data_IF_446899841714
#
_entry.id   IF_446899841714
#
_cell.length_a   1.000
_cell.length_b   1.000
_cell.length_c   1.000
_cell.angle_alpha   90.00
_cell.angle_beta   90.00
_cell.angle_gamma   90.00
#
_symmetry.space_group_name_H-M   'P 1'
#
loop_
_entity.id
_entity.type
_entity.pdbx_description
1 polymer ?
#
# COMPACT_ATOMS: atom_id res chain seq x y z
N UNK A 1 -8.38 48.41 -36.99
CA UNK A 1 -8.06 47.23 -35.81
C UNK A 1 -6.99 47.05 -36.27
N UNK A 2 -5.89 47.17 -35.17
CA UNK A 2 -4.42 46.44 -35.61
C UNK A 2 -4.57 44.88 -35.20
N UNK A 3 -3.86 44.54 -35.69
CA UNK A 3 -3.12 42.83 -35.11
C UNK A 3 -2.07 42.86 -35.65
N UNK A 4 -1.04 42.09 -34.66
CA UNK A 4 -0.11 41.66 -34.41
C UNK A 4 1.57 42.38 -34.25
N UNK A 5 2.24 41.92 -33.21
CA UNK A 5 3.14 41.50 -32.33
C UNK A 5 4.36 41.49 -33.27
N UNK A 6 5.68 42.31 -33.09
CA UNK A 6 6.76 41.70 -32.55
C UNK A 6 7.34 42.68 -32.53
N UNK A 7 8.42 42.43 -30.95
CA UNK A 7 9.66 43.60 -30.90
C UNK A 7 10.74 42.26 -29.98
N UNK A 8 11.97 42.59 -31.61
CA UNK A 8 13.40 41.74 -30.90
C UNK A 8 14.02 42.16 -30.28
N UNK A 9 15.16 41.50 -29.84
CA UNK A 9 15.92 41.23 -28.60
C UNK A 9 17.65 41.34 -30.11
N UNK A 10 18.45 42.13 -30.00
CA UNK A 10 19.70 42.20 -29.91
C UNK A 10 20.13 43.51 -31.03
N UNK A 11 21.20 43.90 -30.02
CA UNK A 11 22.83 44.39 -30.07
C UNK A 11 23.38 45.51 -28.98
N UNK A 12 24.38 45.52 -28.65
CA UNK A 12 25.56 44.69 -29.24
C UNK A 12 26.45 45.63 -28.29
N UNK A 13 27.88 45.30 -27.63
CA UNK A 13 29.15 46.11 -27.63
C UNK A 13 28.82 46.96 -26.29
N UNK A 14 30.21 46.87 -25.28
CA UNK A 14 30.99 47.61 -25.65
C UNK A 14 32.37 47.33 -24.08
N UNK A 15 33.47 47.11 -24.28
CA UNK A 15 34.15 46.76 -23.73
C UNK A 15 35.61 48.25 -23.15
N UNK A 16 36.19 47.74 -21.69
CA UNK A 16 36.90 48.16 -21.38
C UNK A 16 37.38 47.56 -20.53
N UNK A 17 38.83 47.01 -19.94
CA UNK A 17 40.28 46.86 -20.25
C UNK A 17 40.76 47.92 -18.77
N UNK A 18 41.10 46.84 -17.30
CA UNK A 18 42.48 47.85 -16.36
C UNK A 18 42.96 46.51 -15.99
N UNK A 19 44.37 47.06 -16.53
CA UNK A 19 45.56 46.21 -15.76
C UNK A 19 45.23 44.64 -15.37
N UNK A 20 47.03 43.85 -15.57
CA UNK A 20 47.96 43.84 -15.30
C UNK A 20 47.88 43.68 -13.75
N UNK A 21 49.22 42.43 -13.22
CA UNK A 21 49.99 41.68 -14.08
C UNK A 21 51.22 40.84 -12.85
N UNK A 22 50.61 39.71 -12.44
CA UNK A 22 52.61 38.98 -12.35
C UNK A 22 52.45 38.07 -12.48
N UNK A 23 53.34 36.99 -13.30
CA UNK A 23 53.57 35.27 -13.48
C UNK A 23 54.84 35.57 -12.68
N UNK A 24 55.74 34.76 -11.72
CA UNK A 24 56.24 33.63 -12.14
C UNK A 24 56.77 33.44 -10.77
N UNK A 25 57.31 31.97 -10.75
CA UNK A 25 58.30 31.32 -10.53
C UNK A 25 58.73 29.84 -10.24
N UNK A 26 59.16 29.21 -10.66
CA UNK A 26 59.47 27.40 -10.77
C UNK A 26 60.37 26.85 -9.60
N UNK A 27 60.44 25.86 -9.25
CA UNK A 27 61.79 24.97 -8.56
C UNK A 27 60.39 23.77 -8.11
N UNK A 28 61.02 22.24 -8.03
CA UNK A 28 61.91 21.65 -8.54
C UNK A 28 60.96 20.30 -7.54
N UNK A 29 62.29 19.07 -8.23
CA UNK A 29 61.99 18.06 -9.17
C UNK A 29 61.82 16.13 -7.72
N UNK A 30 61.45 15.44 -7.80
CA UNK A 30 61.53 13.88 -7.28
C UNK A 30 60.18 13.43 -5.99
N UNK A 31 59.86 12.43 -6.63
CA UNK A 31 59.72 10.90 -5.83
C UNK A 31 58.16 10.47 -5.94
N UNK A 32 58.09 9.44 -6.63
CA UNK A 32 57.05 8.80 -6.82
C UNK A 32 56.35 7.73 -5.65
N UNK A 33 55.24 7.59 -5.21
CA UNK A 33 54.68 6.44 -5.11
C UNK A 33 53.17 6.56 -5.59
N UNK A 34 52.63 5.60 -6.14
CA UNK A 34 50.64 5.82 -6.91
C UNK A 34 49.92 5.59 -5.13
N UNK A 35 49.44 6.74 -5.29
CA UNK A 35 47.59 6.73 -4.17
C UNK A 35 46.52 5.61 -4.89
N UNK A 36 46.67 4.75 -5.00
CA UNK A 36 45.16 4.22 -4.91
C UNK A 36 44.20 4.23 -3.96
N UNK A 37 43.29 5.33 -3.95
CA UNK A 37 42.07 5.67 -3.11
C UNK A 37 41.28 4.51 -3.03
N UNK A 38 40.90 3.56 -2.30
CA UNK A 38 39.33 3.46 -2.27
C UNK A 38 38.88 4.62 -1.06
N UNK A 39 37.40 5.02 -1.77
CA UNK A 39 36.41 5.84 -0.71
C UNK A 39 35.85 4.79 0.52
N UNK A 40 36.47 5.26 1.80
CA UNK A 40 35.80 5.31 2.93
C UNK A 40 33.99 5.69 2.94
N UNK A 41 33.10 5.01 3.13
CA UNK A 41 31.78 5.43 3.16
C UNK A 41 31.49 4.48 5.10
N UNK A 42 31.31 5.74 6.03
CA UNK A 42 30.97 5.23 7.39
C UNK A 42 29.67 5.67 7.54
N UNK A 43 28.99 4.91 8.26
CA UNK A 43 27.40 5.34 8.85
C UNK A 43 27.31 4.26 9.88
N UNK A 44 27.05 4.78 11.12
CA UNK A 44 26.82 4.15 12.62
C UNK A 44 25.16 3.25 11.93
N UNK A 45 25.29 1.75 12.00
CA UNK A 45 24.04 0.69 12.35
C UNK A 45 23.99 0.26 13.99
N UNK A 46 23.13 0.78 14.73
CA UNK A 46 22.86 0.71 16.82
C UNK A 46 23.49 -0.60 16.62
N UNK A 47 24.01 -0.84 17.64
CA UNK A 47 24.09 -1.94 18.78
C UNK A 47 23.27 -2.66 18.80
N UNK A 48 21.91 -1.68 18.83
CA UNK A 48 20.64 -2.66 19.47
C UNK A 48 19.85 -3.68 18.50
N UNK A 49 20.58 -3.50 16.78
CA UNK A 49 20.35 -4.52 15.65
C UNK A 49 20.85 -6.14 16.18
N UNK A 50 22.09 -6.25 16.49
CA UNK A 50 22.89 -6.97 16.61
C UNK A 50 22.17 -7.69 18.18
N UNK A 51 21.63 -7.18 19.14
CA UNK A 51 20.77 -8.00 20.23
C UNK A 51 19.75 -8.90 19.97
N UNK A 52 19.04 -8.34 19.31
CA UNK A 52 17.54 -8.83 18.78
C UNK A 52 18.35 -10.26 18.07
N UNK A 53 19.32 -10.31 17.23
CA UNK A 53 19.36 -11.04 16.47
C UNK A 53 19.91 -12.33 17.94
N UNK A 54 20.83 -12.26 18.49
CA UNK A 54 20.95 -13.30 19.20
C UNK A 54 20.19 -13.71 20.29
N UNK A 55 18.96 -13.11 20.54
CA UNK A 55 17.94 -13.27 21.30
C UNK A 55 16.83 -14.05 20.46
N UNK A 56 16.63 -13.63 19.23
CA UNK A 56 15.61 -14.52 18.96
C UNK A 56 16.79 -16.17 18.17
N UNK A 57 17.74 -16.30 17.65
CA UNK A 57 18.65 -17.78 17.76
C UNK A 57 18.81 -18.55 18.72
N UNK A 58 18.34 -18.17 19.99
CA UNK A 58 18.43 -18.93 21.34
C UNK A 58 17.03 -19.79 22.04
N UNK A 59 16.26 -19.49 21.00
CA UNK A 59 14.70 -19.84 21.52
C UNK A 59 14.40 -21.40 20.37
N UNK A 60 15.19 -21.26 19.16
CA UNK A 60 14.97 -22.89 18.68
C UNK A 60 15.71 -24.06 18.97
N UNK A 61 15.92 -24.40 19.72
CA UNK A 61 16.22 -25.14 20.18
C UNK A 61 15.85 -25.90 21.00
N UNK A 62 14.94 -27.23 20.28
CA UNK A 62 14.13 -28.03 21.32
C UNK A 62 12.45 -27.23 21.00
N UNK A 63 12.02 -28.19 19.97
CA UNK A 63 11.10 -28.92 20.76
C UNK A 63 10.60 -30.06 19.35
N UNK A 64 10.65 -30.96 19.05
CA UNK A 64 10.23 -31.98 18.12
C UNK A 64 8.53 -32.27 18.29
N UNK A 65 7.95 -31.66 17.46
CA UNK A 65 6.28 -31.14 16.97
C UNK A 65 6.39 -30.92 15.81
N UNK A 66 5.67 -31.86 14.60
CA UNK A 66 5.38 -31.25 13.51
C UNK A 66 4.25 -30.57 13.45
N UNK A 67 4.34 -29.28 13.12
CA UNK A 67 3.85 -28.21 12.88
C UNK A 67 3.94 -27.78 11.06
N UNK A 68 3.14 -27.65 10.56
CA UNK A 68 2.64 -27.51 9.11
C UNK A 68 2.69 -25.52 9.37
N UNK A 69 4.26 -24.98 8.83
CA UNK A 69 4.77 -24.02 8.85
C UNK A 69 3.52 -23.67 7.44
N UNK A 70 2.79 -23.04 7.65
CA UNK A 70 1.68 -22.64 6.53
C UNK A 70 2.54 -20.95 6.64
N UNK A 71 2.77 -21.19 5.13
CA UNK A 71 3.95 -19.42 4.82
C UNK A 71 2.71 -18.71 4.73
N UNK A 72 1.84 -18.30 5.50
CA UNK A 72 0.86 -17.35 4.75
C UNK A 72 1.54 -16.12 3.88
N UNK A 73 2.58 -15.71 4.00
CA UNK A 73 3.38 -14.43 3.72
C UNK A 73 3.64 -14.57 2.16
N UNK A 74 3.85 -15.89 1.92
CA UNK A 74 4.20 -16.17 0.46
C UNK A 74 3.13 -16.53 -0.16
N UNK A 75 1.90 -17.36 0.16
CA UNK A 75 1.26 -17.25 -0.85
C UNK A 75 -0.03 -16.66 -1.09
N UNK A 76 -0.19 -15.37 -0.16
CA UNK A 76 -0.91 -14.53 -0.98
C UNK A 76 -0.78 -13.64 -1.69
N UNK A 77 0.92 -13.47 -2.46
CA UNK A 77 1.53 -12.56 -2.78
C UNK A 77 1.26 -13.44 -4.54
N UNK A 78 0.98 -14.76 -4.58
CA UNK A 78 0.95 -15.01 -5.73
C UNK A 78 -0.23 -14.91 -7.06
N UNK A 79 -1.21 -13.96 -6.60
CA UNK A 79 -2.26 -13.12 -7.58
C UNK A 79 -1.86 -11.43 -8.03
N UNK A 80 -2.73 -11.41 -9.18
CA UNK A 80 -2.70 -9.94 -9.67
C UNK A 80 -3.38 -8.93 -8.59
N UNK A 81 -2.24 -8.25 -8.04
CA UNK A 81 -2.63 -7.26 -6.90
C UNK A 81 -3.36 -5.57 -7.93
N UNK A 82 -4.06 -5.08 -6.97
CA UNK A 82 -4.78 -3.93 -7.38
C UNK A 82 -5.28 -3.09 -6.34
N UNK A 83 -4.75 -1.84 -6.12
CA UNK A 83 -5.26 -1.03 -5.34
C UNK A 83 -6.23 -0.15 -5.88
N UNK A 84 -7.46 -0.42 -4.91
CA UNK A 84 -8.76 0.13 -4.90
C UNK A 84 -9.34 0.57 -4.01
N UNK A 85 -10.61 1.37 -4.13
CA UNK A 85 -11.55 2.07 -2.76
C UNK A 85 -12.84 1.05 -3.45
N UNK A 86 -13.35 0.91 -2.50
CA UNK A 86 -14.66 0.23 -2.42
C UNK A 86 -15.46 1.11 -2.01
N UNK A 87 -16.58 1.29 -3.09
CA UNK A 87 -18.00 2.40 -3.20
C UNK A 87 -18.97 1.71 -3.15
N UNK A 88 -19.70 1.94 -1.86
CA UNK A 88 -21.29 1.56 -1.85
C UNK A 88 -22.00 2.96 -2.21
N UNK A 89 -22.74 2.45 -3.42
CA UNK A 89 -23.94 3.26 -3.75
C UNK A 89 -25.37 3.36 -2.62
N UNK A 90 -24.94 3.58 -1.27
CA UNK A 90 -26.25 3.55 -0.17
C UNK A 90 -26.43 5.16 0.07
N UNK A 91 -27.60 5.09 0.33
CA UNK A 91 -27.61 6.72 1.49
C UNK A 91 -26.95 8.09 0.43
N UNK A 92 -26.23 8.46 1.38
CA UNK A 92 -24.87 9.51 0.42
C UNK A 92 -23.74 8.92 -0.87
N UNK A 93 -24.08 7.48 -0.29
CA UNK A 93 -22.43 6.86 -0.89
C UNK A 93 -21.41 6.97 0.47
N UNK A 94 -20.75 5.68 -0.06
CA UNK A 94 -19.92 5.36 1.27
C UNK A 94 -18.59 4.98 0.79
N UNK A 95 -17.74 5.10 0.74
CA UNK A 95 -16.38 4.31 1.11
C UNK A 95 -16.09 3.24 1.62
N UNK A 96 -16.15 2.25 1.87
CA UNK A 96 -15.12 0.87 2.60
C UNK A 96 -14.29 1.46 3.45
N UNK A 97 -13.81 1.50 4.39
CA UNK A 97 -12.75 1.77 5.25
C UNK A 97 -12.53 0.61 6.66
N UNK A 98 -11.36 0.47 6.70
CA UNK A 98 -10.67 -0.33 8.03
C UNK A 98 -9.93 0.48 8.67
N UNK A 99 -9.75 0.80 9.82
CA UNK A 99 -8.90 2.00 10.98
C UNK A 99 -8.40 0.76 11.78
N UNK A 100 -7.30 1.48 12.35
CA UNK A 100 -6.02 1.33 12.90
C UNK A 100 -6.60 0.24 14.22
N UNK A 101 -7.70 0.44 14.86
CA UNK A 101 -7.93 -0.10 15.75
C UNK A 101 -9.23 -1.51 15.36
N UNK A 102 -8.94 -1.59 14.07
CA UNK A 102 -9.78 -2.93 13.73
C UNK A 102 -11.08 -2.99 13.44
N UNK A 103 -11.66 -1.22 13.18
CA UNK A 103 -13.21 -1.10 13.38
C UNK A 103 -13.13 -0.71 11.66
N UNK A 104 -14.15 -1.28 11.23
CA UNK A 104 -14.69 -1.20 9.97
C UNK A 104 -15.90 -0.49 9.21
N UNK A 105 -16.07 0.37 8.56
CA UNK A 105 -17.33 1.19 8.37
C UNK A 105 -17.32 1.74 7.34
N UNK A 106 -18.18 2.56 6.30
CA UNK A 106 -18.31 3.74 5.54
C UNK A 106 -17.88 4.71 5.69
N UNK A 107 -17.56 5.60 4.95
CA UNK A 107 -16.44 6.86 4.82
C UNK A 107 -17.49 7.71 3.83
N UNK A 108 -17.92 9.13 3.74
CA UNK A 108 -18.64 9.56 2.42
C UNK A 108 -17.43 9.75 1.58
N UNK A 109 -16.86 10.83 1.86
CA UNK A 109 -15.42 11.48 1.31
C UNK A 109 -14.15 9.86 1.57
N UNK A 110 -13.42 9.95 0.39
CA UNK A 110 -12.20 9.35 0.49
C UNK A 110 -10.89 9.53 1.39
N UNK A 111 -10.56 8.52 2.58
CA UNK A 111 -9.18 8.79 2.96
C UNK A 111 -8.42 7.62 2.54
N UNK A 112 -7.51 8.01 3.16
CA UNK A 112 -5.91 6.68 3.27
C UNK A 112 -6.46 5.81 3.31
N UNK A 113 -7.65 5.08 4.97
CA UNK A 113 -8.26 4.33 5.11
C UNK A 113 -9.04 3.74 4.24
N UNK A 114 -8.95 4.04 3.42
CA UNK A 114 -10.42 3.84 2.57
C UNK A 114 -9.56 2.85 1.32
N UNK A 115 -8.31 3.03 1.45
CA UNK A 115 -7.55 2.67 0.13
C UNK A 115 -7.50 1.24 0.47
N UNK A 116 -7.55 0.00 -0.21
CA UNK A 116 -7.76 -1.33 -0.28
C UNK A 116 -6.44 -2.21 -1.38
N UNK A 117 -5.93 -3.00 -0.86
CA UNK A 117 -5.11 -3.68 -2.03
C UNK A 117 -5.99 -4.95 -2.02
N UNK A 118 -6.39 -5.16 -2.96
CA UNK A 118 -7.25 -6.67 -3.64
C UNK A 118 -5.95 -7.54 -4.32
N UNK A 119 -5.83 -8.76 -4.01
CA UNK A 119 -4.97 -9.72 -3.98
C UNK A 119 -6.00 -10.80 -4.27
N UNK A 120 -5.69 -11.31 -5.27
CA UNK A 120 -6.84 -12.53 -5.96
C UNK A 120 -5.57 -13.87 -5.03
N UNK A 121 -6.72 -14.57 -4.17
CA UNK A 121 -6.11 -15.45 -3.29
C UNK A 121 -6.01 -17.18 -5.09
N UNK A 122 -7.26 -16.94 -4.95
CA UNK A 122 -7.88 -18.77 -5.79
C UNK A 122 -8.65 -17.93 -7.01
N UNK A 123 -9.41 -18.61 -8.12
CA UNK A 123 -9.81 -18.03 -9.17
C UNK A 123 -11.42 -17.47 -8.16
N UNK A 124 -11.61 -16.40 -8.84
CA UNK A 124 -12.77 -15.15 -7.81
C UNK A 124 -12.22 -15.35 -6.43
N UNK A 125 -11.83 -15.47 -6.17
CA UNK A 125 -11.83 -15.25 -4.49
C UNK A 125 -10.42 -14.32 -4.10
N UNK A 126 -10.84 -13.32 -3.58
CA UNK A 126 -10.14 -11.72 -2.84
C UNK A 126 -9.61 -12.36 -1.47
N UNK A 127 -8.43 -11.32 -1.20
CA UNK A 127 -8.43 -10.72 0.37
C UNK A 127 -8.59 -9.41 -0.03
N UNK A 128 -8.77 -8.50 0.88
CA UNK A 128 -8.82 -7.35 1.08
C UNK A 128 -8.25 -6.75 2.09
N UNK A 129 -6.85 -6.14 1.97
CA UNK A 129 -6.13 -5.55 2.60
C UNK A 129 -6.04 -4.17 2.64
N UNK A 130 -6.33 -3.54 4.09
CA UNK A 130 -6.15 -2.42 3.95
C UNK A 130 -4.67 -1.50 4.19
N UNK A 131 -4.30 -0.49 3.07
CA UNK A 131 -3.23 -0.35 3.12
C UNK A 131 -2.23 0.30 4.17
N UNK A 132 -3.48 1.21 4.34
CA UNK A 132 -3.04 2.14 5.62
C UNK A 132 -3.18 1.90 7.45
N UNK A 133 -3.97 0.83 7.37
CA UNK A 133 -4.33 0.16 8.70
C UNK A 133 -3.15 -1.11 8.28
N UNK A 134 -2.59 -1.49 7.71
CA UNK A 134 -2.04 -3.22 7.61
C UNK A 134 -2.97 -4.09 8.23
N UNK A 135 -4.59 -3.95 8.17
CA UNK A 135 -5.15 -5.11 8.20
C UNK A 135 -5.77 -6.04 6.86
N UNK A 136 -6.45 -7.19 7.21
CA UNK A 136 -7.62 -7.57 6.24
C UNK A 136 -8.61 -7.27 7.05
N UNK A 137 -9.32 -7.24 5.96
CA UNK A 137 -10.90 -7.76 6.26
C UNK A 137 -11.47 -9.15 6.76
N UNK A 138 -11.66 -9.35 7.02
CA UNK A 138 -12.35 -10.88 7.65
C UNK A 138 -13.60 -10.89 8.26
N UNK A 139 -14.55 -11.92 7.70
CA UNK A 139 -15.53 -12.29 8.87
C UNK A 139 -16.28 -13.52 9.29
N UNK A 140 -16.47 -13.33 10.76
CA UNK A 140 -16.60 -14.56 11.80
C UNK A 140 -18.08 -15.30 11.02
N UNK A 141 -18.29 -15.99 11.30
CA UNK A 141 -19.49 -17.34 11.88
C UNK A 141 -20.63 -16.39 12.00
N UNK A 142 -20.60 -15.17 12.69
CA UNK A 142 -22.15 -14.37 12.78
C UNK A 142 -22.28 -13.80 12.03
N UNK A 143 -21.75 -13.37 10.67
CA UNK A 143 -21.19 -12.80 9.42
C UNK A 143 -20.94 -11.07 10.10
N UNK A 144 -20.00 -11.18 11.18
CA UNK A 144 -19.83 -9.74 11.70
C UNK A 144 -17.95 -9.67 11.04
N UNK A 145 -18.41 -8.10 10.50
CA UNK A 145 -17.00 -7.81 9.67
C UNK A 145 -16.08 -7.69 11.03
N UNK A 146 -14.87 -7.81 10.70
CA UNK A 146 -13.65 -7.42 11.78
C UNK A 146 -12.32 -7.43 11.02
N UNK A 147 -11.24 -6.28 11.67
CA UNK A 147 -9.80 -6.46 11.42
C UNK A 147 -9.11 -7.31 12.02
N UNK A 148 -8.21 -7.87 11.45
CA UNK A 148 -6.99 -8.80 11.50
C UNK A 148 -5.90 -8.57 11.02
N UNK A 149 -4.92 -8.84 11.82
CA UNK A 149 -2.95 -8.33 11.26
C UNK A 149 -2.94 -9.68 10.40
N UNK A 150 -3.72 -10.71 10.70
CA UNK A 150 -3.00 -12.26 10.27
C UNK A 150 -4.24 -12.63 9.04
N UNK A 151 -3.89 -13.14 7.96
CA UNK A 151 -3.76 -13.76 6.64
C UNK A 151 -4.56 -14.86 7.44
N UNK A 152 -6.34 -15.64 7.54
CA UNK A 152 -6.88 -16.55 7.76
C UNK A 152 -7.68 -16.84 6.64
N UNK A 153 -8.65 -18.15 6.93
CA UNK A 153 -9.53 -17.96 6.01
C UNK A 153 -10.61 -17.38 5.91
N UNK A 154 -11.19 -16.87 7.31
CA UNK A 154 -12.39 -15.98 7.29
C UNK A 154 -12.23 -14.45 6.46
N UNK A 155 -10.60 -13.99 5.65
CA UNK A 155 -10.11 -13.29 4.94
C UNK A 155 -11.02 -13.44 3.05
N UNK A 156 -10.87 -14.56 3.32
CA UNK A 156 -11.28 -15.08 1.92
C UNK A 156 -12.63 -14.64 1.20
N UNK A 157 -12.86 -13.86 0.31
CA UNK A 157 -14.35 -13.73 -0.31
C UNK A 157 -14.22 -13.69 -1.64
N UNK A 158 -15.69 -14.16 -2.05
CA UNK A 158 -15.68 -14.56 -3.53
C UNK A 158 -16.55 -13.33 -4.10
N UNK A 159 -15.47 -12.59 -5.10
CA UNK A 159 -15.76 -11.30 -5.74
C UNK A 159 -16.70 -11.57 -6.62
N UNK A 160 -17.79 -11.64 -6.90
CA UNK A 160 -18.94 -11.65 -8.21
C UNK A 160 -19.21 -10.39 -8.53
N UNK A 161 -19.43 -10.27 -9.89
CA UNK A 161 -19.41 -9.18 -10.72
C UNK A 161 -21.27 -9.42 -10.74
N UNK A 162 -22.15 -8.29 -10.68
CA UNK A 162 -23.12 -8.46 -10.60
C UNK A 162 -24.06 -7.51 -12.22
N UNK A 163 -25.44 -7.89 -12.30
CA UNK A 163 -25.84 -7.85 -13.60
C UNK A 163 -25.96 -5.98 -13.62
N UNK A 164 -25.42 -5.02 -12.71
CA UNK A 164 -25.58 -3.90 -12.79
C UNK A 164 -23.94 -3.06 -12.73
N UNK A 165 -23.33 -4.01 -12.89
CA UNK A 165 -21.95 -3.77 -12.68
C UNK A 165 -21.30 -3.35 -11.56
N UNK A 166 -21.38 -3.58 -10.36
CA UNK A 166 -21.16 -3.60 -9.07
C UNK A 166 -20.90 -5.29 -9.11
N UNK A 167 -19.55 -4.99 -7.77
CA UNK A 167 -19.27 -6.36 -7.02
C UNK A 167 -19.77 -6.61 -6.12
N UNK A 168 -20.43 -7.65 -5.95
CA UNK A 168 -20.36 -8.53 -4.53
C UNK A 168 -19.59 -9.43 -3.89
N UNK A 169 -19.11 -9.07 -2.23
CA UNK A 169 -18.33 -10.10 -1.87
C UNK A 169 -18.91 -10.55 -0.76
N UNK A 170 -18.59 -12.11 -1.22
CA UNK A 170 -19.36 -13.22 -0.25
C UNK A 170 -18.03 -14.08 0.56
N UNK A 171 -17.96 -14.38 1.86
CA UNK A 171 -17.40 -14.99 2.31
C UNK A 171 -17.16 -16.24 1.89
N UNK A 172 -16.01 -16.46 1.44
CA UNK A 172 -15.58 -18.24 0.65
C UNK A 172 -15.78 -18.96 2.22
N UNK A 173 -15.58 -18.69 3.27
CA UNK A 173 -15.62 -19.71 4.37
C UNK A 173 -17.44 -19.96 4.80
N UNK A 174 -17.75 -19.00 5.06
CA UNK A 174 -19.63 -18.72 5.47
C UNK A 174 -20.47 -18.47 4.15
N UNK A 175 -20.57 -19.05 3.27
CA UNK A 175 -21.51 -18.89 2.24
C UNK A 175 -22.59 -18.04 2.73
N UNK A 176 -23.12 -17.43 1.44
CA UNK A 176 -24.75 -16.57 1.71
C UNK A 176 -24.18 -15.01 2.97
N UNK A 177 -23.16 -14.96 3.29
CA UNK A 177 -22.73 -14.09 4.14
C UNK A 177 -21.66 -12.85 3.19
N UNK A 178 -22.35 -11.65 2.87
CA UNK A 178 -22.25 -10.47 2.27
C UNK A 178 -21.16 -9.45 2.91
N UNK A 179 -20.18 -8.96 2.67
CA UNK A 179 -20.02 -7.27 3.02
C UNK A 179 -21.11 -6.44 2.72
N UNK A 180 -21.62 -5.80 3.35
CA UNK A 180 -22.71 -4.75 3.54
C UNK A 180 -22.62 -3.82 4.30
N UNK A 181 -22.94 -2.66 3.74
CA UNK A 181 -23.11 -1.14 4.38
C UNK A 181 -24.21 -0.60 4.89
N UNK A 182 -25.05 -0.44 5.57
CA UNK A 182 -26.45 0.07 5.49
C UNK A 182 -26.39 1.93 4.91
N UNK A 183 -27.55 2.47 5.10
CA UNK A 183 -27.80 3.69 4.28
C UNK A 183 -27.15 5.18 5.31
N UNK A 184 -26.51 4.35 6.30
CA UNK A 184 -25.86 5.59 7.35
C UNK A 184 -24.09 4.92 7.30
N UNK A 185 -23.83 4.45 6.25
CA UNK A 185 -22.14 3.59 6.51
C UNK A 185 -22.15 2.79 7.82
N UNK A 186 -22.69 2.29 8.28
CA UNK A 186 -22.54 1.02 9.27
C UNK A 186 -22.24 -0.10 8.87
N UNK A 187 -21.51 -1.03 9.31
CA UNK A 187 -21.62 -2.42 8.53
C UNK A 187 -22.78 -2.96 9.44
N UNK A 188 -23.13 -3.68 8.04
CA UNK A 188 -24.76 -5.05 8.44
C UNK A 188 -23.67 -6.37 8.61
N UNK A 189 -24.92 -6.89 9.92
CA UNK A 189 -24.46 -8.54 9.40
C UNK A 189 -24.53 -9.48 8.10
N UNK A 190 -23.53 -9.89 7.69
CA UNK A 190 -23.22 -10.11 6.76
C UNK A 190 -24.11 -11.15 6.08
N UNK A 191 -24.92 -12.32 7.43
CA UNK A 191 -25.83 -13.20 7.15
C UNK A 191 -27.46 -12.55 6.93
N UNK A 192 -27.44 -10.86 7.27
CA UNK A 192 -28.94 -10.78 6.89
C UNK A 192 -29.01 -9.59 5.83
N UNK A 193 -28.07 -10.07 4.65
CA UNK A 193 -27.61 -9.33 3.51
C UNK A 193 -27.24 -10.47 2.68
N UNK A 194 -28.15 -10.04 0.98
CA UNK A 194 -27.88 -10.62 0.15
C UNK A 194 -27.72 -9.85 -0.74
N UNK A 195 -27.32 -10.13 -2.24
CA UNK A 195 -26.94 -10.07 -3.66
C UNK A 195 -27.70 -8.83 -4.55
N UNK A 196 -29.32 -9.08 -3.94
CA UNK A 196 -30.07 -8.59 -4.33
C UNK A 196 -30.41 -7.03 -3.98
N UNK A 197 -29.97 -7.10 -1.97
CA UNK A 197 -30.17 -5.90 -2.19
C UNK A 197 -28.70 -4.62 -2.53
N UNK A 198 -28.93 -3.50 -2.43
CA UNK A 198 -28.09 -2.55 -2.98
C UNK A 198 -26.66 -2.41 -1.95
N UNK A 199 -27.05 -2.34 -0.61
CA UNK A 199 -26.35 -2.40 0.61
C UNK A 199 -25.01 -3.61 0.33
N UNK A 200 -25.00 -4.49 -0.30
CA UNK A 200 -23.73 -5.03 -0.64
C UNK A 200 -23.41 -5.19 -1.93
N UNK A 201 -23.64 -4.38 -2.71
CA UNK A 201 -23.10 -3.56 -3.68
C UNK A 201 -21.74 -2.69 -4.04
N UNK A 202 -20.56 -3.04 -3.90
CA UNK A 202 -19.49 -1.99 -3.89
C UNK A 202 -18.87 -1.90 -5.24
N UNK A 203 -18.48 -0.70 -6.12
CA UNK A 203 -17.87 -0.38 -7.15
C UNK A 203 -16.35 -0.13 -6.87
N UNK A 204 -15.00 -1.40 -7.46
CA UNK A 204 -13.80 -0.52 -7.28
C UNK A 204 -13.43 0.44 -7.80
N UNK A 205 -12.99 1.26 -7.29
CA UNK A 205 -12.58 3.06 -7.89
C UNK A 205 -11.03 3.36 -7.06
N UNK A 206 -10.75 4.03 -8.58
CA UNK A 206 -8.98 4.33 -8.57
C UNK A 206 -8.98 5.29 -7.50
#
# INVERSE_FOLDING_TARGET
MTTAQRLLITMSCEASIHRTLTAYVLLGFLGGIASTYPVVSRTNGTLLERGWKALLSRSISGMSGDKSDVNWESDYLLGIKRQRRLYCNVGIGFHLQILPDGRINGVHNENQYSLFEISTVERGVVSLFGVKSALFIAMNNKGKLYGTAVFQDECKFKETLLPNNYNAYESNTYHGAYIALSKHGRVKKGNKASPAMTVTHFLPRI
#
